data_IF_342598074338
#
_entry.id   IF_342598074338
#
_cell.length_a   1.000
_cell.length_b   1.000
_cell.length_c   1.000
_cell.angle_alpha   90.00
_cell.angle_beta   90.00
_cell.angle_gamma   90.00
#
_symmetry.space_group_name_H-M   'P 1'
#
loop_
_entity.id
_entity.type
_entity.pdbx_description
1 polymer ?
#
# COMPACT_ATOMS: atom_id res chain seq x y z
N UNK A 1 -16.71 9.09 -57.56
CA UNK A 1 -17.65 8.87 -56.93
C UNK A 1 -17.23 8.66 -55.24
N UNK A 2 -17.51 9.99 -54.73
CA UNK A 2 -18.18 9.99 -53.63
C UNK A 2 -19.02 8.65 -52.90
N UNK A 3 -18.99 8.63 -51.42
CA UNK A 3 -19.25 9.70 -50.31
C UNK A 3 -18.89 9.23 -49.25
N UNK A 4 -18.22 10.58 -48.47
CA UNK A 4 -18.78 11.56 -47.15
C UNK A 4 -18.81 10.38 -46.10
N UNK A 5 -18.16 11.02 -45.24
CA UNK A 5 -18.77 11.30 -43.36
C UNK A 5 -18.81 10.46 -42.59
N UNK A 6 -18.44 10.38 -41.21
CA UNK A 6 -18.57 11.46 -40.48
C UNK A 6 -18.14 11.10 -38.91
N UNK A 7 -17.30 11.65 -38.27
CA UNK A 7 -17.53 12.36 -36.66
C UNK A 7 -16.78 11.62 -35.97
N UNK A 8 -15.73 12.12 -35.18
CA UNK A 8 -15.18 11.70 -34.05
C UNK A 8 -16.25 11.98 -32.73
N UNK A 9 -16.51 11.39 -31.88
CA UNK A 9 -16.54 11.85 -30.37
C UNK A 9 -15.35 11.30 -29.49
N UNK A 10 -14.75 12.70 -28.60
CA UNK A 10 -14.31 12.20 -27.36
C UNK A 10 -15.12 12.39 -26.24
N UNK A 11 -14.93 11.95 -25.49
CA UNK A 11 -15.18 12.20 -24.03
C UNK A 11 -16.29 13.36 -23.07
N UNK A 12 -17.44 13.07 -23.29
CA UNK A 12 -17.76 13.45 -22.10
C UNK A 12 -19.20 13.48 -21.87
N UNK A 13 -19.57 12.52 -20.71
CA UNK A 13 -20.43 12.50 -19.81
C UNK A 13 -20.80 11.00 -19.36
N UNK A 14 -19.50 10.39 -18.50
CA UNK A 14 -19.33 9.67 -17.58
C UNK A 14 -19.97 10.30 -16.43
N UNK A 15 -19.65 11.67 -15.83
CA UNK A 15 -20.52 12.01 -14.75
C UNK A 15 -21.79 11.86 -14.68
N UNK A 16 -22.48 12.06 -15.52
CA UNK A 16 -24.02 12.42 -15.24
C UNK A 16 -25.32 11.48 -15.09
N UNK A 17 -24.56 10.09 -14.99
CA UNK A 17 -25.02 9.23 -14.76
C UNK A 17 -24.97 8.22 -13.34
N UNK A 18 -24.08 9.24 -12.85
CA UNK A 18 -23.82 8.54 -11.14
C UNK A 18 -24.62 9.27 -10.19
N UNK A 19 -24.79 10.66 -10.74
CA UNK A 19 -25.57 11.25 -9.63
C UNK A 19 -27.10 11.09 -8.88
N UNK A 20 -28.12 10.90 -9.88
CA UNK A 20 -29.35 10.57 -10.26
C UNK A 20 -30.04 9.03 -9.51
N UNK A 21 -29.20 8.99 -8.85
CA UNK A 21 -30.00 7.30 -7.92
C UNK A 21 -29.50 7.58 -6.49
N UNK A 22 -30.67 7.33 -5.71
CA UNK A 22 -30.89 7.50 -4.07
C UNK A 22 -30.39 9.11 -3.87
N UNK A 23 -31.10 9.97 -2.98
CA UNK A 23 -32.06 9.32 -2.23
C UNK A 23 -33.70 10.32 -2.58
N UNK A 24 -34.37 10.14 -3.18
CA UNK A 24 -35.70 10.38 -3.04
C UNK A 24 -36.26 9.44 -1.56
N UNK A 25 -36.20 9.54 -0.48
CA UNK A 25 -37.45 9.32 0.88
C UNK A 25 -38.19 9.87 0.86
N UNK A 26 -39.75 9.95 -0.31
CA UNK A 26 -40.74 10.02 0.06
C UNK A 26 -41.71 9.60 0.59
N UNK A 27 -41.41 10.19 1.91
CA UNK A 27 -42.54 9.64 3.28
C UNK A 27 -43.79 10.65 2.79
N UNK A 28 -44.53 10.36 2.30
CA UNK A 28 -46.08 10.32 2.15
C UNK A 28 -46.13 11.05 3.74
N UNK A 29 -46.83 12.24 3.79
CA UNK A 29 -47.38 13.34 4.79
C UNK A 29 -48.59 12.33 5.19
N UNK A 30 -48.68 12.01 6.23
CA UNK A 30 -50.23 11.96 7.28
C UNK A 30 -49.60 11.95 8.84
N UNK A 31 -50.18 12.64 9.65
CA UNK A 31 -50.44 12.62 11.03
C UNK A 31 -49.10 14.13 11.95
N UNK A 32 -49.18 14.52 11.87
CA UNK A 32 -48.31 15.82 13.07
C UNK A 32 -49.21 14.93 14.06
N UNK A 33 -48.44 14.75 15.65
CA UNK A 33 -47.93 15.80 16.11
C UNK A 33 -46.78 14.98 17.48
N UNK A 34 -46.66 14.02 17.14
CA UNK A 34 -45.38 13.31 18.53
C UNK A 34 -44.31 12.73 17.34
N UNK A 35 -43.90 13.27 16.46
CA UNK A 35 -42.99 12.23 15.57
C UNK A 35 -41.94 13.40 15.20
N UNK A 36 -42.03 14.50 15.19
CA UNK A 36 -40.96 15.38 14.76
C UNK A 36 -39.69 15.70 15.75
N UNK A 37 -39.96 14.50 16.79
CA UNK A 37 -38.84 14.26 17.76
C UNK A 37 -37.86 13.48 17.32
N UNK A 38 -38.27 12.64 16.89
CA UNK A 38 -38.19 11.15 16.33
C UNK A 38 -37.48 11.19 15.18
N UNK A 39 -38.03 12.16 14.14
CA UNK A 39 -37.58 12.28 12.64
C UNK A 39 -36.58 13.00 12.23
N UNK A 40 -36.66 14.27 13.65
CA UNK A 40 -35.11 14.88 14.11
C UNK A 40 -34.02 13.91 14.28
N UNK A 41 -34.38 12.91 15.32
CA UNK A 41 -32.94 12.29 15.50
C UNK A 41 -32.33 11.17 14.48
N UNK A 42 -33.44 10.78 14.10
CA UNK A 42 -32.87 9.94 12.48
C UNK A 42 -32.25 10.60 11.56
N UNK A 43 -32.24 11.96 11.26
CA UNK A 43 -31.75 12.77 10.44
C UNK A 43 -30.42 13.18 11.00
N UNK A 44 -30.22 13.15 12.49
CA UNK A 44 -28.87 13.56 13.31
C UNK A 44 -28.25 12.10 12.74
N UNK A 45 -28.82 10.91 13.00
CA UNK A 45 -27.77 9.46 12.60
C UNK A 45 -27.44 9.92 11.37
N UNK A 46 -28.14 10.21 10.20
CA UNK A 46 -28.03 10.10 8.94
C UNK A 46 -27.03 11.01 8.44
N UNK A 47 -26.60 12.36 9.40
CA UNK A 47 -26.00 13.24 9.29
C UNK A 47 -24.40 12.63 9.76
N UNK A 48 -24.89 12.13 11.00
CA UNK A 48 -23.30 11.43 11.60
C UNK A 48 -22.62 10.37 10.73
N UNK A 49 -23.80 9.73 9.96
CA UNK A 49 -23.15 8.63 9.10
C UNK A 49 -22.70 8.98 8.05
N UNK A 50 -22.92 9.83 7.27
CA UNK A 50 -22.65 10.52 6.27
C UNK A 50 -21.50 11.56 6.54
N UNK A 51 -21.51 11.60 7.25
CA UNK A 51 -19.96 12.93 7.65
C UNK A 51 -18.94 12.41 7.38
N UNK A 52 -18.28 12.94 7.13
CA UNK A 52 -16.61 12.41 6.23
C UNK A 52 -17.22 11.24 4.88
N UNK A 53 -17.85 10.69 4.92
CA UNK A 53 -18.55 9.86 3.72
C UNK A 53 -17.33 10.12 2.17
N UNK A 54 -17.22 11.58 1.94
CA UNK A 54 -16.43 11.67 0.54
C UNK A 54 -14.71 11.78 1.04
N UNK A 55 -14.87 12.17 2.41
CA UNK A 55 -13.33 11.76 2.57
C UNK A 55 -12.81 9.98 2.58
N UNK A 56 -13.32 9.06 3.14
CA UNK A 56 -13.41 8.16 2.94
C UNK A 56 -13.75 7.40 1.77
N UNK A 57 -14.66 7.84 0.96
CA UNK A 57 -14.30 7.68 -0.50
C UNK A 57 -12.98 8.04 -1.02
N UNK A 58 -12.41 9.11 -1.17
CA UNK A 58 -11.12 9.58 -1.83
C UNK A 58 -9.96 8.58 -1.13
N UNK A 59 -9.87 8.79 0.19
CA UNK A 59 -8.69 8.14 0.79
C UNK A 59 -8.84 6.43 0.45
N UNK A 60 -9.81 5.74 0.22
CA UNK A 60 -10.07 4.37 0.00
C UNK A 60 -9.61 4.10 -1.43
N UNK A 61 -10.33 4.95 -2.76
CA UNK A 61 -10.10 5.23 -3.95
C UNK A 61 -8.47 5.30 -4.17
N UNK A 62 -7.95 6.24 -3.87
CA UNK A 62 -6.25 6.59 -3.77
C UNK A 62 -5.90 5.50 -3.08
N UNK A 63 -5.52 5.04 -2.27
CA UNK A 63 -5.01 3.68 -1.76
C UNK A 63 -5.10 2.55 -2.96
N UNK A 64 -6.96 2.40 -2.87
CA UNK A 64 -6.77 0.99 -3.80
C UNK A 64 -6.21 1.37 -5.42
N UNK A 65 -5.87 2.63 -5.79
CA UNK A 65 -5.37 2.70 -6.89
C UNK A 65 -3.70 2.64 -6.91
N UNK A 66 -3.16 3.12 -5.84
CA UNK A 66 -1.66 2.76 -5.52
C UNK A 66 -1.57 1.31 -5.73
N UNK A 67 -2.33 0.49 -4.88
CA UNK A 67 -2.56 -1.03 -4.57
C UNK A 67 -2.62 -1.70 -5.60
N UNK A 68 -3.01 -1.46 -6.81
CA UNK A 68 -3.21 -1.56 -7.88
C UNK A 68 -2.40 -1.78 -8.67
N UNK A 69 -1.34 -0.60 -8.80
CA UNK A 69 0.32 -0.67 -9.48
C UNK A 69 1.00 -1.07 -8.91
N UNK A 70 1.17 -0.94 -7.29
CA UNK A 70 1.91 -2.56 -6.51
C UNK A 70 2.09 -3.01 -6.91
N UNK A 71 0.68 -3.95 -7.09
CA UNK A 71 0.45 -5.43 -7.47
C UNK A 71 0.80 -6.04 -8.68
N UNK A 72 1.10 -4.89 -9.97
CA UNK A 72 1.34 -4.97 -11.05
C UNK A 72 2.66 -4.99 -10.87
N UNK A 73 3.38 -3.84 -10.22
CA UNK A 73 5.02 -4.18 -10.03
C UNK A 73 5.32 -5.69 -9.00
N UNK A 74 4.69 -5.62 -8.54
CA UNK A 74 5.08 -6.86 -7.85
C UNK A 74 4.74 -8.16 -8.45
N UNK A 75 4.09 -8.38 -9.30
CA UNK A 75 3.91 -9.61 -10.21
C UNK A 75 5.21 -9.57 -11.36
N UNK A 76 5.82 -8.06 -11.78
CA UNK A 76 7.18 -8.41 -12.30
C UNK A 76 8.44 -8.35 -12.23
N UNK A 77 8.88 -8.07 -10.85
CA UNK A 77 9.84 -7.86 -10.14
C UNK A 77 9.54 -7.12 -8.43
N UNK A 78 10.11 -7.69 -7.95
CA UNK A 78 10.23 -7.27 -6.50
C UNK A 78 10.89 -6.15 -6.20
N UNK A 79 12.04 -5.70 -7.00
CA UNK A 79 12.97 -4.56 -7.24
C UNK A 79 11.99 -3.36 -7.30
N UNK A 80 11.13 -3.56 -8.80
CA UNK A 80 10.24 -2.12 -8.64
C UNK A 80 9.09 -1.81 -7.90
N UNK A 81 8.49 -2.89 -7.44
CA UNK A 81 8.08 -2.71 -6.48
C UNK A 81 8.36 -1.96 -5.26
N UNK A 82 9.82 -2.09 -4.77
CA UNK A 82 10.25 -1.32 -3.98
C UNK A 82 10.85 -0.32 -4.76
N UNK A 83 11.26 0.29 -4.91
CA UNK A 83 11.59 1.06 -5.71
C UNK A 83 10.21 2.22 -6.07
N UNK A 84 8.80 1.75 -6.16
CA UNK A 84 7.50 2.44 -6.50
C UNK A 84 7.62 2.90 -4.73
N UNK A 85 7.63 1.49 -3.79
CA UNK A 85 7.26 1.98 -1.95
C UNK A 85 7.85 3.33 -1.68
N UNK A 86 9.17 3.14 -2.27
CA UNK A 86 10.20 4.28 -1.70
C UNK A 86 10.45 5.59 -2.72
N UNK A 87 9.48 5.32 -3.54
CA UNK A 87 9.26 6.48 -4.80
C UNK A 87 7.94 7.67 -3.92
N UNK A 88 6.78 6.85 -3.57
CA UNK A 88 5.71 6.98 -3.06
C UNK A 88 5.32 7.56 -1.37
N UNK A 89 6.27 6.47 -0.77
CA UNK A 89 6.23 7.12 0.74
C UNK A 89 4.95 7.37 1.40
N UNK A 90 4.04 6.51 1.07
CA UNK A 90 2.91 6.19 1.31
C UNK A 90 2.51 5.01 2.50
N UNK A 91 2.75 5.22 3.87
CA UNK A 91 2.93 4.35 4.81
C UNK A 91 1.25 3.18 4.96
N UNK A 92 0.27 4.03 4.37
CA UNK A 92 -0.95 3.42 4.75
C UNK A 92 -0.89 1.69 3.39
N UNK A 93 -0.12 2.24 2.19
CA UNK A 93 0.44 1.40 0.82
C UNK A 93 1.18 0.25 1.83
N UNK A 94 2.55 0.83 2.06
CA UNK A 94 3.70 0.04 2.97
C UNK A 94 3.12 -1.14 3.79
N UNK A 95 2.00 -0.78 4.86
CA UNK A 95 1.58 -1.92 5.37
C UNK A 95 0.45 -2.64 4.78
N UNK A 96 -0.07 -2.55 3.76
CA UNK A 96 -0.85 -3.40 3.21
C UNK A 96 0.27 -4.41 2.06
N UNK A 97 1.41 -4.01 1.71
CA UNK A 97 2.11 -4.56 0.81
C UNK A 97 3.13 -5.91 1.92
N UNK A 98 3.58 -5.22 2.97
CA UNK A 98 4.33 -5.98 3.53
C UNK A 98 4.16 -7.13 4.16
N UNK A 99 2.95 -7.42 4.52
CA UNK A 99 1.95 -9.32 4.82
C UNK A 99 2.42 -9.85 3.77
N UNK A 100 2.13 -9.28 2.21
CA UNK A 100 2.79 -10.30 1.12
C UNK A 100 4.29 -10.24 1.03
N UNK A 101 5.12 -9.35 0.73
CA UNK A 101 6.21 -9.48 0.88
C UNK A 101 6.84 -10.20 2.17
N UNK A 102 5.97 -10.80 3.37
CA UNK A 102 6.71 -11.08 4.41
C UNK A 102 6.75 -12.65 4.10
N UNK A 103 5.40 -12.84 3.40
CA UNK A 103 4.91 -13.99 3.39
C UNK A 103 5.73 -14.74 2.14
N UNK A 104 6.16 -13.96 1.31
CA UNK A 104 6.82 -14.10 0.05
C UNK A 104 7.96 -14.63 0.88
N UNK A 105 8.78 -13.98 1.68
CA UNK A 105 10.37 -14.28 2.10
C UNK A 105 10.30 -15.68 2.87
N UNK A 106 9.26 -16.27 3.90
CA UNK A 106 9.37 -17.45 4.21
C UNK A 106 8.65 -18.29 3.07
N UNK A 107 7.88 -18.47 2.21
CA UNK A 107 8.09 -18.93 1.05
C UNK A 107 9.43 -19.73 0.31
N UNK A 108 9.96 -20.53 -0.04
CA UNK A 108 11.47 -21.41 -0.27
C UNK A 108 11.50 -20.50 -1.78
N UNK A 109 10.50 -20.07 -2.52
CA UNK A 109 11.50 -19.27 -3.81
C UNK A 109 11.76 -18.06 -3.36
N UNK A 110 12.94 -17.72 -3.86
CA UNK A 110 13.31 -16.63 -3.49
C UNK A 110 12.52 -15.03 -4.91
N UNK A 111 11.62 -14.81 -3.92
CA UNK A 111 11.03 -13.60 -4.71
C UNK A 111 11.84 -12.26 -4.97
N UNK A 112 12.64 -11.84 -3.36
CA UNK A 112 12.72 -10.78 -2.84
C UNK A 112 14.67 -11.52 -2.86
N UNK A 113 14.99 -9.75 -3.43
CA UNK A 113 17.08 -9.82 -2.85
C UNK A 113 17.11 -9.10 -1.53
N UNK A 114 18.13 -9.41 -0.90
CA UNK A 114 18.97 -9.01 0.20
C UNK A 114 18.81 -7.41 -0.02
N UNK A 115 18.93 -7.20 -1.04
CA UNK A 115 19.24 -5.56 -1.38
C UNK A 115 18.09 -4.81 -1.24
N UNK A 116 16.82 -5.26 -1.96
CA UNK A 116 15.63 -5.52 -1.54
C UNK A 116 15.18 -5.07 -0.41
N UNK A 117 15.46 -5.90 0.69
CA UNK A 117 15.14 -5.73 1.83
C UNK A 117 15.92 -4.55 2.75
N UNK A 118 17.12 -4.54 2.31
CA UNK A 118 18.14 -3.21 2.95
C UNK A 118 16.98 -1.86 2.12
N UNK A 119 16.74 -2.17 0.85
CA UNK A 119 16.20 -0.78 0.88
C UNK A 119 14.52 -0.09 1.40
N UNK A 120 14.02 -1.42 1.89
CA UNK A 120 12.48 -1.31 2.56
C UNK A 120 12.95 -0.55 3.99
N UNK A 121 14.02 -0.86 4.54
CA UNK A 121 14.39 -0.63 5.80
C UNK A 121 13.92 0.62 6.26
N UNK A 122 13.96 1.74 5.52
CA UNK A 122 14.15 3.07 6.00
C UNK A 122 12.61 3.27 6.54
N UNK A 123 11.99 2.94 4.99
CA UNK A 123 10.68 2.96 5.29
C UNK A 123 9.36 2.18 6.49
N UNK A 124 10.30 1.15 6.71
CA UNK A 124 10.19 0.17 7.88
C UNK A 124 10.02 0.65 9.27
N UNK A 125 11.14 1.67 9.46
CA UNK A 125 11.88 2.30 10.32
C UNK A 125 10.74 3.25 11.32
N UNK A 126 9.93 4.08 9.64
CA UNK A 126 9.30 5.14 10.00
C UNK A 126 8.44 4.59 10.52
N UNK A 127 7.71 3.52 9.61
CA UNK A 127 6.29 2.73 9.87
C UNK A 127 6.59 2.25 11.52
N UNK A 128 7.65 1.70 11.99
CA UNK A 128 7.92 1.45 13.64
C UNK A 128 7.58 2.11 14.59
N UNK A 129 7.62 3.94 13.81
CA UNK A 129 7.81 4.69 14.81
C UNK A 129 5.82 5.29 15.05
N UNK A 130 5.34 5.01 14.57
CA UNK A 130 3.72 5.17 14.41
C UNK A 130 3.04 4.93 15.74
N UNK A 131 2.26 5.67 16.04
CA UNK A 131 1.30 5.39 17.10
C UNK A 131 0.11 4.47 17.12
N UNK A 132 0.26 3.58 16.06
CA UNK A 132 -0.89 2.78 15.17
C UNK A 132 -0.39 0.84 15.65
N UNK A 133 -0.87 0.27 16.59
CA UNK A 133 -0.42 -0.98 17.22
C UNK A 133 -0.45 -1.97 15.54
N UNK A 134 -1.05 -1.99 14.95
CA UNK A 134 -1.01 -2.81 13.79
C UNK A 134 -0.46 -2.74 12.98
N UNK A 135 0.51 -1.37 12.70
CA UNK A 135 1.84 -0.88 12.16
C UNK A 135 3.06 -1.37 12.79
N UNK A 136 3.05 -1.42 13.82
CA UNK A 136 4.47 -2.00 14.76
C UNK A 136 4.36 -3.49 14.68
N UNK A 137 2.96 -3.50 14.49
CA UNK A 137 3.03 -6.04 14.41
C UNK A 137 3.58 -5.90 13.10
N UNK A 138 2.96 -5.59 11.82
CA UNK A 138 3.15 -5.73 10.65
C UNK A 138 4.50 -5.41 10.39
N UNK A 139 5.13 -4.29 10.65
CA UNK A 139 6.85 -3.95 10.89
C UNK A 139 7.38 -4.96 11.59
N UNK A 140 7.41 -5.17 12.76
CA UNK A 140 8.41 -6.22 13.42
C UNK A 140 7.97 -7.57 12.72
N UNK A 141 6.95 -8.33 12.29
CA UNK A 141 6.75 -9.35 11.36
C UNK A 141 7.49 -9.38 10.64
N UNK A 142 7.52 -8.24 9.91
CA UNK A 142 8.19 -7.97 8.47
C UNK A 142 10.40 -7.95 8.88
N UNK A 143 10.44 -7.57 10.01
CA UNK A 143 11.31 -7.31 10.45
C UNK A 143 12.54 -8.89 11.04
N UNK A 144 11.65 -9.40 11.84
CA UNK A 144 11.68 -11.02 12.16
C UNK A 144 11.85 -11.77 10.94
N UNK A 145 11.21 -12.15 10.12
CA UNK A 145 11.02 -12.44 8.30
C UNK A 145 12.50 -12.39 7.65
N UNK A 146 12.90 -11.33 7.63
CA UNK A 146 13.79 -10.92 7.11
C UNK A 146 15.67 -11.52 7.86
N UNK A 147 15.48 -11.00 9.34
CA UNK A 147 16.32 -11.54 9.48
C UNK A 147 16.46 -13.24 10.03
N UNK A 148 15.12 -13.60 9.66
CA UNK A 148 15.34 -15.28 10.31
C UNK A 148 16.00 -15.65 8.31
N UNK A 149 15.60 -15.14 7.25
CA UNK A 149 15.77 -15.53 6.12
C UNK A 149 17.00 -15.39 5.53
N UNK A 150 17.44 -14.22 5.75
CA UNK A 150 19.02 -13.97 5.79
C UNK A 150 20.20 -14.33 6.73
N UNK A 151 19.39 -14.62 7.73
CA UNK A 151 20.56 -14.81 8.86
C UNK A 151 22.20 -15.79 8.74
N UNK A 152 21.84 -17.14 7.99
CA UNK A 152 22.52 -18.16 7.56
C UNK A 152 23.71 -17.09 6.98
N UNK A 153 23.31 -16.50 5.92
CA UNK A 153 24.07 -16.02 4.88
C UNK A 153 24.93 -14.80 5.46
N UNK A 154 24.39 -14.01 6.66
CA UNK A 154 24.93 -12.96 7.58
C UNK A 154 26.02 -13.25 8.67
N UNK A 155 25.78 -14.60 8.94
CA UNK A 155 26.45 -15.74 9.82
C UNK A 155 27.78 -15.75 9.29
N UNK A 156 27.92 -16.25 8.37
CA UNK A 156 28.79 -17.01 7.68
C UNK A 156 30.01 -16.14 7.15
N UNK A 157 29.68 -14.82 6.50
CA UNK A 157 30.59 -13.87 5.97
C UNK A 157 31.22 -13.18 7.38
N UNK A 158 30.59 -13.46 8.59
CA UNK A 158 31.30 -12.86 9.86
C UNK A 158 32.44 -13.59 10.16
N UNK A 159 32.62 -14.73 9.95
CA UNK A 159 33.67 -15.64 9.82
C UNK A 159 35.06 -16.11 8.88
N UNK A 160 34.70 -15.57 7.69
CA UNK A 160 35.64 -15.05 6.49
C UNK A 160 36.74 -14.40 6.80
N UNK A 161 36.65 -13.58 7.93
CA UNK A 161 38.26 -12.50 7.86
C UNK A 161 38.72 -12.73 8.87
N UNK A 162 39.22 -14.13 9.73
CA UNK A 162 40.41 -14.35 10.37
C UNK A 162 40.86 -15.63 10.33
N UNK A 163 41.37 -15.64 9.42
CA UNK A 163 42.64 -16.26 8.83
C UNK A 163 43.58 -15.42 8.31
N UNK A 164 44.04 -14.46 9.24
CA UNK A 164 45.31 -13.87 9.25
C UNK A 164 46.46 -14.41 9.30
N UNK A 165 47.11 -15.68 7.73
CA UNK A 165 48.34 -16.13 8.33
C UNK A 165 49.25 -14.76 8.78
N UNK A 166 50.04 -14.68 9.68
CA UNK A 166 51.40 -13.62 9.30
C UNK A 166 52.50 -14.23 8.60
N UNK A 167 52.99 -13.43 7.87
CA UNK A 167 54.08 -13.70 6.74
C UNK A 167 53.32 -13.90 5.41
N UNK A 168 52.92 -13.15 4.51
CA UNK A 168 53.87 -12.17 3.91
C UNK A 168 53.38 -10.49 3.60
N UNK A 169 53.39 -9.72 4.00
CA UNK A 169 54.09 -8.27 3.35
C UNK A 169 54.63 -8.50 2.70
N UNK A 170 55.12 -8.47 1.53
CA UNK A 170 55.70 -8.00 0.31
C UNK A 170 54.67 -7.87 -0.85
N UNK A 171 54.64 -6.68 -1.47
CA UNK A 171 54.80 -6.50 -3.26
C UNK A 171 53.57 -7.01 -4.19
N UNK A 172 52.97 -6.41 -4.51
CA UNK A 172 52.55 -5.69 -5.73
C UNK A 172 51.47 -4.83 -5.80
N UNK A 173 51.61 -3.64 -6.30
CA UNK A 173 52.15 -2.64 -7.35
C UNK A 173 50.31 -2.89 -8.43
N UNK A 174 49.88 -1.31 -8.10
CA UNK A 174 49.27 -0.86 -9.51
C UNK A 174 48.13 -1.50 -10.11
N UNK A 175 47.13 -1.50 -9.84
CA UNK A 175 45.84 -0.56 -11.35
C UNK A 175 44.77 -0.33 -10.14
#
# INVERSE_FOLDING_TARGET
>A
MANKENELSCAGSLHERLHNDRYSLALSSGETTKMDGAVSKYNDYLAEISKDHDTMTQVLFGRNLKLNVALTLWRRNAGELVAYLIRIQDTGVLVDCLPVITKSLQEEKPCMSVGCCVDLFPLVKNMLRSSFEEYLVVGLHWVQSVIKKWWPELSEKGKCTSDGHPEDRYVCSNF
#
